data_IF_679062020493
#
_entry.id   IF_679062020493
#
_cell.length_a   1.000
_cell.length_b   1.000
_cell.length_c   1.000
_cell.angle_alpha   90.00
_cell.angle_beta   90.00
_cell.angle_gamma   90.00
#
_symmetry.space_group_name_H-M   'P 1'
#
loop_
_entity.id
_entity.type
_entity.pdbx_description
1 polymer ?
#
# COMPACT_ATOMS: atom_id res chain seq x y z
N UNK A 1 -11.82 17.68 6.17
CA UNK A 1 -11.56 16.13 6.43
C UNK A 1 -9.81 15.73 6.28
N UNK A 2 -9.51 15.34 7.54
CA UNK A 2 -8.11 14.94 7.59
C UNK A 2 -7.84 13.26 6.90
N UNK A 3 -6.61 12.98 7.38
CA UNK A 3 -6.15 11.70 6.75
C UNK A 3 -6.28 10.95 8.22
N UNK A 4 -6.01 11.55 9.10
CA UNK A 4 -6.76 10.52 10.07
C UNK A 4 -8.19 10.08 10.36
N UNK A 5 -8.89 10.26 8.79
CA UNK A 5 -10.38 9.32 8.71
C UNK A 5 -9.78 8.39 7.78
N UNK A 6 -8.43 7.80 7.14
CA UNK A 6 -8.41 6.80 6.59
C UNK A 6 -7.40 5.50 7.27
N UNK A 7 -7.78 4.14 6.49
CA UNK A 7 -7.00 3.33 6.89
C UNK A 7 -6.29 2.44 6.11
N UNK A 8 -4.90 2.74 6.51
CA UNK A 8 -3.80 2.17 5.39
C UNK A 8 -3.34 0.94 5.67
N UNK A 9 -2.79 0.11 5.04
CA UNK A 9 -2.67 -1.48 4.85
C UNK A 9 -1.66 -1.44 4.83
N UNK A 10 -0.34 -1.63 5.36
CA UNK A 10 0.58 -1.34 4.39
C UNK A 10 1.61 -3.09 4.76
N UNK A 11 1.82 -3.40 3.67
CA UNK A 11 2.88 -4.89 3.14
C UNK A 11 3.81 -4.75 2.88
N UNK A 12 4.69 -5.50 3.65
CA UNK A 12 6.28 -5.27 3.75
C UNK A 12 6.77 -6.52 4.60
N UNK A 13 8.06 -7.31 3.63
CA UNK A 13 8.55 -8.11 4.54
C UNK A 13 9.59 -7.48 5.01
N UNK A 14 9.95 -6.65 5.13
CA UNK A 14 10.96 -5.80 6.03
C UNK A 14 10.14 -5.27 7.25
N UNK A 15 10.73 -5.86 8.52
CA UNK A 15 9.66 -5.13 9.36
C UNK A 15 10.33 -3.68 9.98
N UNK A 16 11.40 -3.37 9.69
CA UNK A 16 12.32 -2.01 10.26
C UNK A 16 11.35 -0.97 9.03
N UNK A 17 11.04 -1.23 7.58
CA UNK A 17 10.44 -0.46 6.62
C UNK A 17 9.12 -0.47 7.51
N UNK A 18 8.42 -1.49 8.02
CA UNK A 18 7.08 -1.69 8.22
C UNK A 18 6.95 -0.28 9.41
N UNK A 19 8.07 -0.51 10.39
CA UNK A 19 7.67 0.43 11.49
C UNK A 19 8.38 2.06 11.07
N UNK A 20 8.92 2.21 10.22
CA UNK A 20 9.73 3.87 9.69
C UNK A 20 8.01 4.46 9.06
N UNK A 21 7.45 3.32 8.03
CA UNK A 21 6.79 3.46 7.18
C UNK A 21 5.55 4.31 7.78
N UNK A 22 5.43 3.17 8.84
CA UNK A 22 3.87 3.33 9.73
C UNK A 22 3.96 4.44 10.33
N UNK A 23 4.54 4.63 11.12
CA UNK A 23 5.55 5.51 12.21
C UNK A 23 4.98 7.26 11.23
N UNK A 24 5.45 7.77 9.48
CA UNK A 24 5.21 8.45 9.09
C UNK A 24 4.33 8.82 8.85
N UNK A 25 3.33 7.33 8.31
CA UNK A 25 1.74 7.82 8.53
C UNK A 25 0.90 8.27 9.40
N UNK A 26 1.39 7.14 10.25
CA UNK A 26 0.30 7.59 11.84
C UNK A 26 0.50 9.12 12.61
N UNK A 27 1.79 9.56 12.04
CA UNK A 27 2.09 11.03 12.34
C UNK A 27 1.25 12.12 11.52
N UNK A 28 0.99 11.66 10.40
CA UNK A 28 0.30 12.64 9.71
C UNK A 28 -1.56 11.92 9.57
N UNK A 29 -1.74 10.96 10.80
CA UNK A 29 -3.34 10.85 10.97
C UNK A 29 -3.99 9.81 10.39
N UNK A 30 -3.04 9.01 9.40
CA UNK A 30 -3.60 7.85 9.27
C UNK A 30 -4.02 6.55 10.40
N UNK A 31 -5.03 5.83 9.86
CA UNK A 31 -5.00 4.92 10.86
C UNK A 31 -4.22 3.27 10.46
N UNK A 32 -3.18 2.95 10.40
CA UNK A 32 -2.43 2.31 10.26
C UNK A 32 -2.26 0.73 10.26
N UNK A 33 -2.29 -0.37 9.62
CA UNK A 33 -2.08 -1.85 10.29
C UNK A 33 -1.10 -2.11 9.31
N UNK A 34 0.02 -3.49 9.50
CA UNK A 34 0.74 -3.64 8.86
C UNK A 34 0.95 -4.84 8.74
N UNK A 35 1.57 -5.86 8.14
CA UNK A 35 1.11 -7.62 7.33
C UNK A 35 2.86 -7.58 6.23
N UNK A 36 3.81 -8.34 7.51
CA UNK A 36 5.01 -8.98 6.43
C UNK A 36 4.80 -10.37 5.68
N UNK A 37 3.86 -10.62 5.63
CA UNK A 37 3.32 -12.13 5.03
C UNK A 37 1.99 -12.57 4.26
N UNK A 38 1.42 -13.26 3.92
CA UNK A 38 -0.08 -12.92 3.61
C UNK A 38 -0.64 -13.53 4.14
N UNK A 39 0.15 -14.58 5.55
CA UNK A 39 -1.12 -15.01 6.27
C UNK A 39 -1.34 -13.76 7.35
N UNK A 40 -0.29 -13.31 7.69
CA UNK A 40 -0.67 -12.18 8.46
C UNK A 40 -1.78 -10.80 7.58
N UNK A 41 -1.50 -11.19 6.47
CA UNK A 41 -2.26 -10.20 5.28
C UNK A 41 -4.03 -10.69 5.92
N UNK A 42 -4.32 -12.38 5.73
CA UNK A 42 -5.64 -12.22 5.47
C UNK A 42 -6.03 -12.42 6.74
N UNK A 43 -5.55 -12.20 8.02
CA UNK A 43 -5.57 -12.31 9.26
C UNK A 43 -6.51 -10.95 9.74
N UNK A 44 -5.32 -9.83 8.87
CA UNK A 44 -6.07 -8.60 9.04
C UNK A 44 -7.08 -8.07 8.36
N UNK A 45 -7.18 -8.64 7.30
CA UNK A 45 -8.60 -8.26 5.89
C UNK A 45 -9.76 -9.32 6.80
N UNK A 46 -9.78 -10.24 7.47
CA UNK A 46 -10.45 -10.76 8.27
C UNK A 46 -11.55 -9.89 8.94
N UNK A 47 -11.01 -9.38 10.14
CA UNK A 47 -11.68 -8.35 11.07
C UNK A 47 -11.65 -6.58 10.82
N UNK A 48 -11.03 -6.34 9.58
CA UNK A 48 -10.40 -4.99 9.67
C UNK A 48 -10.73 -4.67 8.17
N UNK A 49 -11.40 -3.07 7.52
CA UNK A 49 -11.43 -3.36 6.14
C UNK A 49 -10.47 -1.83 5.81
N UNK A 50 -9.21 -1.65 4.79
CA UNK A 50 -8.64 -0.50 4.88
C UNK A 50 -9.54 -0.35 3.94
N UNK A 51 -8.90 1.14 4.01
CA UNK A 51 -9.57 2.38 2.74
C UNK A 51 -8.75 2.32 1.60
N UNK A 52 -7.36 1.67 1.61
CA UNK A 52 -5.67 1.78 0.62
C UNK A 52 -5.37 0.86 1.00
N UNK A 53 -4.72 -0.41 0.09
CA UNK A 53 -3.50 -0.99 0.23
C UNK A 53 -2.29 -0.84 -0.26
N UNK A 54 -0.83 -0.23 0.69
CA UNK A 54 0.20 -0.12 -0.04
C UNK A 54 1.35 -1.49 0.49
N UNK A 55 1.20 -1.89 -1.01
CA UNK A 55 2.53 -3.01 -0.84
C UNK A 55 3.49 -2.96 -1.42
N UNK A 56 4.98 -3.70 -1.11
CA UNK A 56 6.13 -3.52 -1.68
C UNK A 56 6.14 -4.78 -3.07
N UNK A 57 6.81 -4.35 -3.79
CA UNK A 57 6.74 -5.00 -4.67
C UNK A 57 7.89 -6.02 -4.84
N UNK A 58 9.28 -6.33 -3.86
CA UNK A 58 9.89 -7.19 -4.05
C UNK A 58 9.85 -8.18 -2.41
N UNK A 59 9.05 -9.12 -2.61
CA UNK A 59 8.82 -10.04 -1.30
C UNK A 59 9.26 -11.15 -1.53
N UNK A 60 9.51 -12.45 -0.42
CA UNK A 60 10.08 -13.24 -0.87
C UNK A 60 8.62 -13.81 -0.43
N UNK A 61 8.48 -15.24 -1.29
CA UNK A 61 7.65 -15.90 -1.56
C UNK A 61 6.44 -15.51 -2.99
N UNK A 62 5.96 -14.44 -2.76
CA UNK A 62 5.16 -13.38 -3.37
C UNK A 62 5.43 -11.84 -3.09
N UNK A 63 5.33 -11.67 -4.88
CA UNK A 63 5.86 -10.67 -5.28
C UNK A 63 4.66 -9.87 -4.66
N UNK A 64 4.54 -8.12 -4.97
CA UNK A 64 3.67 -7.20 -5.11
C UNK A 64 2.46 -7.08 -5.75
N UNK A 65 3.25 -7.59 -7.14
CA UNK A 65 2.82 -7.27 -8.42
C UNK A 65 1.25 -8.75 -8.35
N UNK A 66 1.91 -9.84 -7.90
CA UNK A 66 1.31 -11.39 -7.90
C UNK A 66 0.09 -10.81 -6.28
N UNK A 67 0.87 -10.33 -5.62
CA UNK A 67 -0.38 -10.09 -4.38
C UNK A 67 -1.26 -9.16 -4.78
N UNK A 68 -1.27 -8.21 -5.71
CA UNK A 68 -2.55 -6.85 -6.30
C UNK A 68 -2.90 -7.53 -7.45
N UNK A 69 -2.53 -8.57 -7.70
CA UNK A 69 -3.36 -9.12 -9.10
C UNK A 69 -4.65 -10.39 -8.39
N UNK A 70 -3.84 -10.63 -7.14
CA UNK A 70 -4.34 -11.54 -6.41
C UNK A 70 -5.85 -11.05 -5.56
N UNK A 71 -5.51 -9.86 -5.02
CA UNK A 71 -6.44 -9.06 -4.47
C UNK A 71 -7.31 -8.31 -5.43
N UNK A 72 -7.20 -8.01 -6.82
CA UNK A 72 -8.12 -7.15 -7.81
C UNK A 72 -9.02 -8.81 -8.18
N UNK A 73 -8.35 -9.96 -8.51
CA UNK A 73 -9.39 -10.94 -8.46
C UNK A 73 -9.52 -11.88 -7.41
N UNK A 74 -10.14 -11.23 -6.02
CA UNK A 74 -10.63 -11.79 -5.17
C UNK A 74 -12.12 -10.66 -5.18
N UNK A 75 -13.28 -11.03 -4.80
CA UNK A 75 -14.74 -10.85 -4.73
C UNK A 75 -14.15 -9.89 -3.59
N UNK A 76 -14.29 -9.86 -2.28
CA UNK A 76 -14.03 -9.38 -1.29
C UNK A 76 -12.97 -8.22 -1.31
N UNK A 77 -11.74 -8.02 -1.97
CA UNK A 77 -10.67 -7.15 -2.08
C UNK A 77 -10.79 -6.35 -3.36
N UNK A 78 -11.75 -6.84 -4.18
CA UNK A 78 -11.44 -6.52 -5.66
C UNK A 78 -11.47 -4.58 -5.75
N UNK A 79 -12.47 -4.46 -4.58
CA UNK A 79 -12.79 -2.92 -4.70
C UNK A 79 -11.73 -1.91 -3.48
N UNK A 80 -10.92 -2.68 -3.44
CA UNK A 80 -10.06 -1.89 -2.03
C UNK A 80 -8.50 -1.04 -3.23
N UNK A 81 -8.84 -0.11 -3.58
CA UNK A 81 -7.45 0.48 -3.92
C UNK A 81 -5.87 -0.09 -3.36
N UNK A 82 -5.55 -0.68 -4.49
CA UNK A 82 -4.11 -1.00 -4.19
C UNK A 82 -2.66 0.17 -5.16
N UNK A 83 -2.04 0.35 -4.03
CA UNK A 83 -0.71 0.98 -4.52
C UNK A 83 0.50 0.65 -4.37
N UNK A 84 1.21 0.28 -5.38
CA UNK A 84 2.36 -0.34 -4.95
C UNK A 84 3.58 0.79 -4.63
N UNK A 85 3.96 0.04 -3.43
CA UNK A 85 5.02 1.24 -2.68
C UNK A 85 6.36 0.78 -2.42
N UNK A 86 7.35 1.09 -3.47
CA UNK A 86 8.66 0.05 -3.80
C UNK A 86 9.98 1.70 -3.72
N UNK A 87 10.74 0.65 -3.30
CA UNK A 87 12.35 1.45 -4.02
C UNK A 87 12.60 1.82 -4.99
N UNK A 88 11.88 0.66 -6.07
CA UNK A 88 12.10 1.04 -7.52
C UNK A 88 11.48 2.46 -8.04
N UNK A 89 12.62 3.08 -8.81
CA UNK A 89 12.16 4.15 -9.45
C UNK A 89 10.89 4.32 -10.35
N UNK A 90 10.50 5.90 -9.84
CA UNK A 90 8.87 5.98 -10.47
C UNK A 90 7.92 5.55 -11.82
N UNK A 91 9.17 5.97 -12.57
CA UNK A 91 8.75 5.14 -13.91
C UNK A 91 8.57 3.95 -14.35
N UNK A 92 9.59 3.12 -13.93
CA UNK A 92 9.70 1.68 -13.93
C UNK A 92 8.37 1.09 -12.39
N UNK A 93 8.11 1.94 -11.71
CA UNK A 93 6.92 1.52 -10.45
C UNK A 93 5.83 1.45 -11.26
N UNK A 94 5.46 2.42 -12.43
CA UNK A 94 4.30 2.70 -13.00
C UNK A 94 3.70 1.54 -13.78
N UNK A 95 5.20 1.25 -14.96
CA UNK A 95 5.12 0.34 -15.85
C UNK A 95 4.40 -0.84 -15.04
N UNK A 96 5.15 -1.17 -13.79
CA UNK A 96 4.66 -2.70 -13.03
C UNK A 96 2.85 -1.91 -12.74
N UNK A 97 2.85 -1.03 -12.36
CA UNK A 97 1.11 -0.80 -11.70
C UNK A 97 0.42 -1.13 -12.83
N UNK A 98 0.46 -0.47 -14.05
CA UNK A 98 -0.28 -0.84 -15.03
C UNK A 98 -0.40 -2.58 -15.67
N UNK A 99 0.58 -3.43 -15.44
CA UNK A 99 0.45 -4.60 -15.67
C UNK A 99 0.12 -5.49 -15.00
N UNK A 100 -0.18 -5.17 -13.29
CA UNK A 100 -1.25 -5.76 -12.26
C UNK A 100 -2.21 -4.83 -11.80
N UNK A 101 -2.84 -3.78 -12.80
CA UNK A 101 -3.93 -2.95 -12.13
C UNK A 101 -4.22 -2.18 -11.14
N UNK A 102 -2.96 -1.96 -10.51
CA UNK A 102 -2.82 -1.56 -9.20
C UNK A 102 -3.05 -0.10 -9.52
N UNK A 103 -3.83 0.56 -8.43
CA UNK A 103 -4.98 2.22 -8.32
C UNK A 103 -3.64 2.92 -8.73
N UNK A 104 -2.36 2.88 -8.06
CA UNK A 104 -1.66 3.75 -8.55
C UNK A 104 -0.27 3.30 -7.97
N UNK A 105 1.05 4.15 -7.66
CA UNK A 105 2.27 3.91 -7.05
C UNK A 105 3.36 5.07 -6.79
N UNK A 106 3.61 4.49 -5.47
CA UNK A 106 4.65 5.59 -4.92
C UNK A 106 5.74 4.96 -4.95
N UNK A 107 7.17 6.20 -5.55
CA UNK A 107 8.26 5.40 -5.14
C UNK A 107 9.13 5.68 -4.29
N UNK A 108 9.56 4.57 -2.68
CA UNK A 108 10.22 4.89 -2.00
C UNK A 108 11.56 5.86 -2.45
N UNK A 109 11.98 6.61 -3.17
CA UNK A 109 13.06 7.15 -3.80
C UNK A 109 12.41 8.51 -3.61
N UNK A 110 11.30 8.81 -3.59
CA UNK A 110 10.66 10.06 -3.50
C UNK A 110 11.18 10.86 -2.14
N UNK A 111 11.23 10.21 -1.05
CA UNK A 111 11.50 10.17 0.48
C UNK A 111 10.12 9.90 1.06
N UNK A 112 10.67 9.65 2.38
CA UNK A 112 9.98 8.95 3.24
C UNK A 112 8.57 10.31 3.74
N UNK A 113 9.63 11.41 3.83
CA UNK A 113 9.08 12.75 4.18
C UNK A 113 7.83 13.52 3.57
N UNK A 114 7.55 12.80 2.08
CA UNK A 114 6.51 12.82 1.19
C UNK A 114 5.47 12.24 1.27
N UNK A 115 5.71 10.68 1.92
CA UNK A 115 4.68 10.24 1.49
C UNK A 115 3.28 10.10 2.11
N UNK A 116 3.02 10.81 3.28
CA UNK A 116 1.70 11.56 3.56
C UNK A 116 0.78 12.20 2.71
N UNK A 117 1.85 13.38 1.90
CA UNK A 117 1.43 14.75 1.12
C UNK A 117 0.80 13.65 -0.57
N UNK A 118 1.98 12.70 -0.84
CA UNK A 118 1.74 11.84 -2.34
C UNK A 118 0.26 11.08 -2.03
N UNK A 119 0.54 10.27 -0.51
CA UNK A 119 -1.02 9.47 -0.60
C UNK A 119 -2.31 10.40 -0.45
N UNK A 120 -1.72 11.47 0.10
CA UNK A 120 -3.14 12.22 0.49
C UNK A 120 -4.11 12.94 -1.17
N UNK A 121 -2.80 12.81 -1.55
CA UNK A 121 -3.15 13.42 -3.09
C UNK A 121 -3.98 12.56 -4.08
N UNK A 122 -3.22 11.36 -4.15
CA UNK A 122 -3.64 10.21 -4.74
C UNK A 122 -5.28 9.70 -4.30
N UNK A 123 -5.65 10.10 -2.51
CA UNK A 123 -6.56 9.33 -2.43
C UNK A 123 -7.77 10.38 -2.84
N UNK A 124 -7.22 11.94 -2.83
CA UNK A 124 -8.20 12.86 -3.31
C UNK A 124 -8.25 13.06 -4.87
N UNK A 125 -7.73 12.16 -5.71
CA UNK A 125 -7.52 12.66 -6.61
C UNK A 125 -7.76 10.83 -7.75
N UNK A 126 -7.12 10.12 -7.51
CA UNK A 126 -7.27 8.99 -8.04
C UNK A 126 -8.07 7.98 -7.49
N UNK A 127 -7.90 7.64 -6.18
CA UNK A 127 -8.27 6.21 -5.10
C UNK A 127 -9.87 6.49 -4.88
N UNK A 128 -10.16 7.92 -4.97
CA UNK A 128 -11.88 7.40 -4.61
C UNK A 128 -13.01 9.38 -5.61
#
# INVERSE_FOLDING_TARGET
MTAAQHKVLLIDDSEISLHFVASVLVRAGYDVRTADDVDKLEGVLGDWRPDVILTDVNMPGISGIELCRMLKSNYETAHVPVVLFSAVPQHELEGMARDCEADGCLSKSNGLDRLPKELQLLIETALF
#
